data_IF_259970461941
#
_entry.id   IF_259970461941
#
_cell.length_a   1.000
_cell.length_b   1.000
_cell.length_c   1.000
_cell.angle_alpha   90.00
_cell.angle_beta   90.00
_cell.angle_gamma   90.00
#
_symmetry.space_group_name_H-M   'P 1'
#
loop_
_entity.id
_entity.type
_entity.pdbx_description
1 polymer ?
#
# COMPACT_ATOMS: atom_id res chain seq x y z
N UNK A 1 2.64 -1.73 -0.37
CA UNK A 1 1.68 -3.24 -0.37
C UNK A 1 2.72 -4.36 0.36
N UNK A 2 2.07 -4.50 1.75
CA UNK A 2 2.65 -5.82 2.61
C UNK A 2 1.77 -6.82 2.56
N UNK A 3 1.83 -7.60 1.42
CA UNK A 3 1.19 -8.83 1.90
C UNK A 3 2.11 -9.86 2.78
N UNK A 4 1.71 -9.74 4.24
CA UNK A 4 2.26 -10.41 5.17
C UNK A 4 1.43 -12.07 4.78
N UNK A 5 2.52 -12.72 4.03
CA UNK A 5 1.86 -14.35 3.79
C UNK A 5 2.45 -15.10 5.47
N UNK A 6 2.23 -13.98 6.46
CA UNK A 6 2.30 -14.78 7.49
C UNK A 6 0.92 -15.51 8.02
N UNK A 7 0.94 -16.78 8.52
CA UNK A 7 0.01 -17.57 9.42
C UNK A 7 -1.14 -16.88 9.90
N UNK A 8 -0.16 -16.02 11.16
CA UNK A 8 -0.63 -15.03 12.04
C UNK A 8 -1.82 -14.09 11.28
N UNK A 9 -1.38 -13.49 10.37
CA UNK A 9 -1.85 -12.34 10.19
C UNK A 9 -3.47 -13.04 9.47
N UNK A 10 -3.43 -13.87 8.18
CA UNK A 10 -4.14 -14.50 7.83
C UNK A 10 -5.32 -15.01 9.05
N UNK A 11 -5.54 -15.78 9.76
CA UNK A 11 -6.13 -16.20 10.86
C UNK A 11 -6.45 -15.05 11.30
N UNK A 12 -6.00 -14.16 12.07
CA UNK A 12 -6.67 -12.23 12.19
C UNK A 12 -7.24 -11.51 11.55
N UNK A 13 -7.40 -11.58 10.23
CA UNK A 13 -8.46 -11.31 8.91
C UNK A 13 -9.41 -12.01 8.61
N UNK A 14 -9.47 -13.47 8.74
CA UNK A 14 -10.58 -14.51 8.79
C UNK A 14 -11.29 -14.12 10.39
N UNK A 15 -10.38 -13.76 11.43
CA UNK A 15 -11.92 -13.93 12.77
C UNK A 15 -12.36 -12.58 12.47
N UNK A 16 -11.71 -11.33 11.95
CA UNK A 16 -12.00 -10.25 11.49
C UNK A 16 -13.64 -10.30 10.77
N UNK A 17 -13.30 -11.04 9.57
CA UNK A 17 -14.14 -10.98 8.45
C UNK A 17 -15.62 -11.65 8.80
N UNK A 18 -15.60 -12.88 9.66
CA UNK A 18 -16.50 -13.71 10.47
C UNK A 18 -17.25 -12.93 11.07
N UNK A 19 -16.17 -12.30 12.15
CA UNK A 19 -17.24 -10.83 12.90
C UNK A 19 -18.09 -10.28 12.23
N UNK A 20 -17.51 -9.42 10.90
CA UNK A 20 -18.02 -8.57 10.40
C UNK A 20 -19.00 -9.09 9.55
N UNK A 21 -19.38 -10.65 8.90
CA UNK A 21 -20.34 -10.98 8.25
C UNK A 21 -20.61 -12.02 8.67
N UNK A 22 -21.85 -12.38 9.38
CA UNK A 22 -22.22 -13.55 9.40
C UNK A 22 -23.40 -14.37 8.47
N UNK A 23 -23.68 -15.34 9.14
CA UNK A 23 -24.84 -16.13 7.81
C UNK A 23 -26.11 -15.73 7.83
N UNK A 24 -26.59 -15.37 6.88
CA UNK A 24 -28.14 -14.72 6.87
C UNK A 24 -28.53 -13.20 7.26
N UNK A 25 -27.53 -12.40 7.10
CA UNK A 25 -27.27 -11.13 7.03
C UNK A 25 -27.28 -10.49 6.15
N UNK A 26 -28.22 -9.36 5.83
CA UNK A 26 -28.57 -9.08 4.70
C UNK A 26 -27.37 -7.72 4.70
N UNK A 27 -26.59 -7.82 3.57
CA UNK A 27 -25.62 -6.90 3.54
C UNK A 27 -25.61 -6.01 1.91
N UNK A 28 -25.09 -5.01 2.33
CA UNK A 28 -24.85 -3.92 0.93
C UNK A 28 -23.22 -4.55 -0.07
N UNK A 29 -23.84 -4.53 -1.17
CA UNK A 29 -22.73 -5.26 -2.17
C UNK A 29 -22.36 -4.58 -3.46
N UNK A 30 -21.11 -4.67 -3.27
CA UNK A 30 -20.18 -3.44 -4.99
C UNK A 30 -20.71 -4.67 -5.99
N UNK A 31 -21.35 -4.49 -7.04
CA UNK A 31 -22.48 -5.17 -7.95
C UNK A 31 -21.50 -4.71 -9.43
N UNK A 32 -20.87 -4.60 -10.40
CA UNK A 32 -21.04 -4.30 -11.48
C UNK A 32 -21.95 -5.60 -12.50
N UNK A 33 -23.00 -4.28 -13.25
CA UNK A 33 -23.72 -5.04 -14.15
C UNK A 33 -23.41 -5.86 -15.17
N UNK A 34 -22.26 -5.29 -15.59
CA UNK A 34 -21.79 -5.33 -17.24
C UNK A 34 -20.37 -6.97 -16.70
N UNK A 35 -20.53 -7.65 -15.23
CA UNK A 35 -19.85 -8.17 -14.87
C UNK A 35 -20.12 -8.96 -13.37
N UNK A 36 -21.47 -9.73 -13.29
CA UNK A 36 -22.26 -10.39 -12.28
C UNK A 36 -21.02 -10.74 -11.28
N UNK A 37 -20.31 -11.87 -12.03
CA UNK A 37 -19.65 -12.85 -10.92
C UNK A 37 -18.33 -12.32 -10.19
N UNK A 38 -18.35 -11.00 -10.60
CA UNK A 38 -17.02 -9.78 -9.86
C UNK A 38 -17.98 -9.19 -8.52
N UNK A 39 -19.12 -9.48 -7.67
CA UNK A 39 -19.73 -9.14 -6.97
C UNK A 39 -18.90 -9.30 -5.50
N UNK A 40 -18.55 -8.29 -5.36
CA UNK A 40 -17.83 -7.98 -3.73
C UNK A 40 -18.42 -7.26 -2.68
N UNK A 41 -18.00 -7.79 -1.50
CA UNK A 41 -18.64 -7.04 0.08
C UNK A 41 -17.48 -5.91 -0.07
N UNK A 42 -16.40 -6.11 -0.19
CA UNK A 42 -15.66 -4.92 0.11
C UNK A 42 -15.06 -4.70 -1.71
N UNK A 43 -15.00 -3.29 -2.04
CA UNK A 43 -14.44 -3.14 -3.39
C UNK A 43 -12.97 -3.11 -2.91
N UNK A 44 -12.10 -2.68 -4.08
CA UNK A 44 -10.11 -3.04 -3.61
C UNK A 44 -9.73 -1.53 -3.20
N UNK A 45 -8.78 -1.77 -2.24
CA UNK A 45 -8.46 -0.54 -1.48
C UNK A 45 -7.38 0.18 -2.82
N UNK A 46 -7.39 1.23 -3.10
CA UNK A 46 -6.52 2.21 -3.31
C UNK A 46 -5.73 2.90 -2.36
N UNK A 47 -5.44 2.52 -1.45
CA UNK A 47 -4.50 2.88 -0.50
C UNK A 47 -2.74 2.75 -0.73
N UNK A 48 -2.46 2.09 -1.33
CA UNK A 48 -1.60 1.42 -1.52
C UNK A 48 -0.60 2.51 -2.48
N UNK A 49 -1.29 2.68 -3.62
CA UNK A 49 -1.25 3.17 -4.97
C UNK A 49 -0.47 5.08 -4.46
N UNK A 50 -0.90 5.29 -3.25
CA UNK A 50 -0.53 6.92 -3.24
C UNK A 50 1.03 6.93 -2.73
N UNK A 51 0.93 6.18 -1.91
CA UNK A 51 2.52 5.60 -1.17
C UNK A 51 3.35 5.01 -1.90
N UNK A 52 2.65 4.53 -2.92
CA UNK A 52 3.71 4.08 -4.00
C UNK A 52 4.23 4.82 -4.56
N UNK A 53 3.58 5.68 -5.27
CA UNK A 53 3.62 7.11 -6.41
C UNK A 53 4.55 8.00 -5.74
N UNK A 54 4.65 8.19 -4.42
CA UNK A 54 5.46 9.09 -3.72
C UNK A 54 6.66 8.38 -3.34
N UNK A 55 6.66 7.02 -2.76
CA UNK A 55 8.21 6.95 -3.11
C UNK A 55 8.74 6.83 -4.06
N UNK A 56 8.31 6.13 -5.30
CA UNK A 56 8.69 6.45 -6.53
C UNK A 56 9.05 7.76 -7.39
N UNK A 57 8.50 8.79 -7.00
CA UNK A 57 8.26 10.46 -7.13
C UNK A 57 10.28 10.29 -6.25
N UNK A 58 10.35 10.21 -5.08
CA UNK A 58 11.24 10.31 -4.40
C UNK A 58 12.42 9.76 -4.67
N UNK A 59 12.78 8.28 -4.81
CA UNK A 59 13.78 7.68 -5.55
C UNK A 59 14.05 8.79 -6.78
N UNK A 60 13.10 8.81 -8.08
CA UNK A 60 13.60 9.36 -8.84
C UNK A 60 13.82 10.70 -8.54
N UNK A 61 13.54 11.80 -7.91
CA UNK A 61 14.08 13.03 -7.75
C UNK A 61 15.41 12.83 -7.07
N UNK A 62 15.75 11.80 -6.62
CA UNK A 62 17.33 11.31 -5.57
C UNK A 62 18.10 11.10 -6.39
N UNK A 63 17.61 10.21 -7.76
CA UNK A 63 18.83 9.50 -8.72
C UNK A 63 18.68 10.70 -9.50
N UNK A 64 17.35 11.86 -9.93
CA UNK A 64 18.06 12.48 -11.34
C UNK A 64 18.74 13.93 -10.40
N UNK A 65 19.31 14.16 -8.83
CA UNK A 65 20.26 14.79 -8.36
C UNK A 65 21.64 14.39 -8.12
N UNK A 66 21.32 13.26 -8.09
CA UNK A 66 23.09 12.27 -8.44
C UNK A 66 23.21 12.27 -9.40
N UNK A 67 22.69 12.23 -10.72
CA UNK A 67 23.53 12.15 -11.83
C UNK A 67 23.69 13.44 -12.05
N UNK A 68 22.89 14.79 -12.22
CA UNK A 68 23.02 16.34 -12.61
C UNK A 68 23.87 17.00 -11.50
N UNK A 69 23.61 16.59 -10.21
CA UNK A 69 24.56 17.56 -8.94
C UNK A 69 24.99 16.66 -7.86
N UNK A 70 26.39 16.48 -8.74
CA UNK A 70 26.79 15.48 -7.61
C UNK A 70 27.32 16.23 -6.12
N UNK A 71 27.39 17.42 -5.95
CA UNK A 71 28.29 18.14 -5.09
C UNK A 71 27.26 18.31 -3.76
N UNK A 72 25.76 18.68 -4.30
CA UNK A 72 24.37 18.51 -4.16
C UNK A 72 23.85 17.13 -3.25
N UNK A 73 24.25 16.43 -3.75
CA UNK A 73 24.20 14.45 -3.84
C UNK A 73 24.81 14.23 -2.66
N UNK A 74 26.27 14.74 -2.50
CA UNK A 74 27.06 14.12 -1.07
C UNK A 74 26.46 14.67 0.45
N UNK A 75 26.31 16.04 -0.07
CA UNK A 75 25.83 16.95 0.72
C UNK A 75 24.49 16.96 1.75
N UNK A 76 23.05 16.26 0.47
CA UNK A 76 22.02 15.95 1.39
C UNK A 76 22.26 14.45 2.18
N UNK A 77 23.38 13.25 1.34
CA UNK A 77 23.63 12.05 1.63
C UNK A 77 24.14 12.11 3.20
N UNK A 78 25.40 12.98 3.40
CA UNK A 78 25.88 13.05 4.36
C UNK A 78 24.77 13.63 5.89
N UNK A 79 24.14 14.36 5.51
CA UNK A 79 23.59 15.26 6.65
C UNK A 79 22.63 14.34 6.89
N UNK A 80 21.49 13.45 6.06
CA UNK A 80 20.97 12.41 6.11
C UNK A 80 21.44 11.67 7.39
N UNK A 81 22.61 10.89 7.27
CA UNK A 81 23.53 9.68 7.58
C UNK A 81 23.34 10.72 9.06
N UNK A 82 23.82 11.80 9.54
CA UNK A 82 24.12 12.56 10.90
C UNK A 82 23.03 12.26 11.70
N UNK A 83 21.64 12.07 10.64
CA UNK A 83 20.55 12.29 11.28
C UNK A 83 19.91 11.07 12.06
N UNK A 84 20.44 9.85 11.93
CA UNK A 84 20.47 8.64 11.83
C UNK A 84 21.59 8.35 13.08
N UNK A 85 22.62 9.03 13.01
CA UNK A 85 23.68 8.08 13.99
C UNK A 85 24.11 9.26 15.10
#
# INVERSE_FOLDING_TARGET
MFFSNSKQYRLKHIREFRSKYSPGQQVEVFYNPNKPKMAVLEPGRKDGIVLAVVITSVSFIYGYIAFFNQDLYTEITEKLFQLFN
#
